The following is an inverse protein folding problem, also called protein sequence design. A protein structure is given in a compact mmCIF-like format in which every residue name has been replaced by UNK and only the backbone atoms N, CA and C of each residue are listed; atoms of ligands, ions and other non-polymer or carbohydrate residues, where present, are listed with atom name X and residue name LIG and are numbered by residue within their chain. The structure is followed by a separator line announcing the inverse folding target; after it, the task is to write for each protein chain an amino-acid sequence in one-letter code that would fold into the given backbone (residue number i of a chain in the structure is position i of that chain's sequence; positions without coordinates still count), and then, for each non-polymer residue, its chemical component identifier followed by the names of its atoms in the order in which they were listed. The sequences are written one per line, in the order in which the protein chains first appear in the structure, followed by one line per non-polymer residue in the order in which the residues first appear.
data_IF_874787404763
#
_entry.id   IF_874787404763
#
_cell.length_a   1.000
_cell.length_b   1.000
_cell.length_c   1.000
_cell.angle_alpha   90.00
_cell.angle_beta   90.00
_cell.angle_gamma   90.00
#
_symmetry.space_group_name_H-M   'P 1'
#
loop_
_entity.id
_entity.type
_entity.pdbx_description
1 polymer ?
#
# COMPACT_ATOMS: atom_id res chain seq x y z
N UNK A 1 22.73 -20.35 26.68
CA UNK A 1 22.31 -19.12 25.99
C UNK A 1 22.36 -19.60 24.75
N UNK A 2 20.89 -19.89 24.49
CA UNK A 2 20.38 -20.12 23.20
C UNK A 2 19.56 -18.81 22.41
N UNK A 3 20.83 -17.76 21.79
CA UNK A 3 19.94 -17.57 20.63
C UNK A 3 19.44 -17.45 19.66
N UNK A 4 17.75 -17.22 19.88
CA UNK A 4 17.13 -17.16 18.86
C UNK A 4 17.33 -17.01 17.67
N UNK A 5 17.44 -17.49 16.85
CA UNK A 5 17.79 -17.48 15.83
C UNK A 5 16.55 -17.73 14.72
N UNK A 6 15.66 -16.39 14.93
CA UNK A 6 13.94 -16.34 14.18
C UNK A 6 14.27 -15.98 12.67
N UNK A 7 14.25 -16.70 11.93
CA UNK A 7 14.83 -16.80 10.50
C UNK A 7 13.99 -16.18 9.69
N UNK A 8 14.28 -14.52 9.75
CA UNK A 8 13.69 -13.82 8.82
C UNK A 8 13.96 -13.81 7.05
N UNK A 9 13.17 -14.96 6.86
CA UNK A 9 13.20 -15.11 5.12
C UNK A 9 12.77 -14.04 4.54
N UNK A 10 13.22 -12.93 4.24
CA UNK A 10 12.79 -12.06 3.15
C UNK A 10 12.82 -12.17 1.99
N UNK A 11 11.58 -11.51 1.50
CA UNK A 11 11.72 -11.59 -0.03
C UNK A 11 12.04 -10.45 -0.38
N UNK A 12 12.56 -9.98 -1.24
CA UNK A 12 13.02 -8.35 -1.57
C UNK A 12 12.06 -8.87 -3.46
N UNK A 13 11.22 -7.61 -3.65
CA UNK A 13 10.40 -7.82 -5.21
C UNK A 13 10.12 -6.24 -5.27
N UNK A 14 10.59 -5.87 -6.69
CA UNK A 14 10.53 -4.68 -7.15
C UNK A 14 8.84 -4.69 -7.56
N UNK A 15 8.35 -3.15 -7.80
CA UNK A 15 7.79 -2.91 -8.42
C UNK A 15 7.77 -1.81 -8.93
N UNK A 16 6.73 -1.84 -10.33
CA UNK A 16 6.40 -0.24 -10.71
C UNK A 16 6.17 0.65 -9.68
N UNK A 17 6.59 1.56 -9.51
CA UNK A 17 7.07 3.45 -8.99
C UNK A 17 5.71 4.50 -9.33
N UNK A 18 5.44 4.09 -10.69
CA UNK A 18 5.00 5.60 -11.30
C UNK A 18 3.60 5.65 -10.58
N UNK A 19 3.20 6.71 -10.85
CA UNK A 19 1.60 7.23 -10.03
C UNK A 19 1.37 6.74 -8.60
N UNK A 20 2.38 6.05 -8.10
CA UNK A 20 1.95 5.53 -6.67
C UNK A 20 1.11 6.88 -5.42
N UNK A 21 1.69 7.71 -5.85
CA UNK A 21 1.11 9.04 -4.94
C UNK A 21 -0.14 9.53 -4.95
N UNK A 22 -0.20 9.74 -6.53
CA UNK A 22 -1.20 9.69 -7.61
C UNK A 22 -3.12 8.79 -7.06
N UNK A 23 -2.50 7.20 -7.53
CA UNK A 23 -3.46 6.60 -7.05
C UNK A 23 -4.26 6.27 -5.80
N UNK A 24 -5.01 6.29 -6.04
CA UNK A 24 -5.93 5.77 -4.66
C UNK A 24 -5.57 4.25 -4.26
N UNK A 25 -5.25 4.29 -2.88
CA UNK A 25 -4.93 2.38 -2.12
C UNK A 25 -6.29 1.94 -2.29
N UNK A 26 -7.60 2.56 -2.47
CA UNK A 26 -9.16 1.86 -1.78
C UNK A 26 -9.31 0.86 -4.10
N UNK A 27 -8.94 -0.29 -3.80
CA UNK A 27 -9.12 -0.59 -5.48
C UNK A 27 -11.17 -0.41 -5.92
N UNK A 28 -11.22 0.11 -5.17
CA UNK A 28 -13.07 0.50 -5.97
C UNK A 28 -12.77 1.93 -6.04
N UNK A 29 -11.94 2.94 -5.85
CA UNK A 29 -11.94 4.55 -5.88
C UNK A 29 -11.27 4.66 -7.16
N UNK A 30 -10.58 3.89 -7.66
CA UNK A 30 -9.91 3.63 -9.34
C UNK A 30 -9.43 5.09 -9.74
N UNK A 31 -9.40 6.24 -9.08
CA UNK A 31 -8.90 7.33 -9.59
C UNK A 31 -7.84 7.74 -9.27
N UNK A 32 -6.84 8.49 -10.58
CA UNK A 32 -5.42 9.15 -9.64
C UNK A 32 -5.92 10.67 -9.66
N UNK A 33 -5.34 10.99 -8.54
CA UNK A 33 -5.48 12.75 -8.06
C UNK A 33 -4.43 13.40 -8.55
N UNK A 34 -4.93 14.61 -9.45
CA UNK A 34 -3.49 15.25 -9.61
C UNK A 34 -3.08 15.90 -8.31
N UNK A 35 -2.02 15.96 -8.11
CA UNK A 35 -1.22 16.95 -6.48
C UNK A 35 -0.21 17.40 -6.71
N UNK A 36 0.58 18.09 -6.31
CA UNK A 36 1.73 18.75 -6.22
C UNK A 36 2.55 17.73 -5.09
N UNK A 37 3.91 18.00 -5.24
CA UNK A 37 4.91 17.60 -4.40
C UNK A 37 4.70 18.23 -2.84
N UNK A 38 4.03 18.88 -2.71
CA UNK A 38 4.05 19.93 -1.57
C UNK A 38 2.63 19.31 -0.75
N UNK A 39 1.97 18.94 -1.78
CA UNK A 39 0.22 18.36 -0.78
C UNK A 39 0.87 17.04 -0.23
N UNK A 40 0.51 17.09 1.25
CA UNK A 40 0.69 15.58 2.01
C UNK A 40 -0.17 15.26 2.49
N UNK A 41 -1.45 15.70 1.80
CA UNK A 41 -2.48 14.65 2.34
C UNK A 41 -3.11 13.91 0.64
N UNK A 42 -3.50 13.02 0.44
CA UNK A 42 -4.56 12.18 -0.52
C UNK A 42 -5.85 12.38 -0.02
N UNK A 43 -6.85 12.88 -1.25
CA UNK A 43 -7.91 12.95 -1.04
C UNK A 43 -8.59 12.33 -1.80
N UNK A 44 -9.77 11.30 -1.65
CA UNK A 44 -10.04 10.42 -2.50
C UNK A 44 -11.81 10.57 -2.94
N UNK A 45 -11.19 11.38 -4.02
CA UNK A 45 -12.76 12.10 -4.43
C UNK A 45 -14.05 11.50 -4.25
N UNK A 46 -14.22 9.94 -4.42
CA UNK A 46 -15.75 9.85 -4.77
C UNK A 46 -15.83 8.77 -3.49
N UNK A 47 -14.72 8.83 -2.24
CA UNK A 47 -14.97 8.19 -0.75
C UNK A 47 -15.26 8.25 0.49
N UNK A 48 -14.72 10.03 0.18
CA UNK A 48 -14.13 10.36 1.60
C UNK A 48 -12.99 10.36 2.10
N UNK A 49 -11.83 9.52 1.61
CA UNK A 49 -10.93 9.07 1.97
C UNK A 49 -9.80 10.28 2.47
N UNK A 50 -9.62 10.69 3.19
CA UNK A 50 -8.37 11.57 3.68
C UNK A 50 -7.32 10.66 4.62
N UNK A 51 -5.94 10.80 3.76
CA UNK A 51 -4.70 10.35 4.39
C UNK A 51 -3.84 10.70 4.08
N UNK A 52 -2.45 10.72 5.29
CA UNK A 52 -1.21 10.90 4.76
C UNK A 52 -1.19 10.59 3.17
N UNK A 53 -0.40 11.30 2.53
CA UNK A 53 0.05 10.67 0.65
C UNK A 53 1.27 9.52 0.52
N UNK A 54 2.16 9.51 1.47
CA UNK A 54 3.04 8.91 1.82
C UNK A 54 2.80 7.50 1.96
N UNK A 55 1.87 7.41 3.35
CA UNK A 55 1.37 6.16 3.33
C UNK A 55 0.10 5.51 2.42
N UNK A 56 -0.68 6.42 1.74
CA UNK A 56 -1.12 5.90 0.50
C UNK A 56 -0.30 5.27 -0.79
N UNK A 57 0.83 5.71 -0.59
CA UNK A 57 1.80 5.32 -1.44
C UNK A 57 2.74 4.05 -1.26
N UNK A 58 3.10 4.15 0.22
CA UNK A 58 3.78 3.28 0.77
C UNK A 58 2.50 1.48 0.47
N UNK A 59 1.19 1.79 0.48
CA UNK A 59 0.10 0.94 0.87
C UNK A 59 0.22 0.06 -0.86
N UNK A 60 0.34 1.45 -1.94
CA UNK A 60 -0.02 1.00 -3.10
C UNK A 60 1.58 0.25 -4.05
N UNK A 61 2.53 0.50 -3.01
CA UNK A 61 3.25 -0.37 -3.24
C UNK A 61 3.64 -1.96 -2.49
N UNK A 62 3.03 -1.86 -1.49
CA UNK A 62 3.14 -3.17 -0.92
C UNK A 62 1.92 -4.20 -1.56
N UNK A 63 0.32 -3.13 -2.50
CA UNK A 63 -0.19 -4.36 -2.74
C UNK A 63 0.20 -4.21 -4.61
N UNK A 64 1.00 -3.71 -5.25
CA UNK A 64 1.24 -4.71 -6.31
C UNK A 64 2.77 -5.80 -6.02
N UNK A 65 3.50 -4.92 -5.02
CA UNK A 65 4.53 -6.32 -4.32
C UNK A 65 3.64 -7.71 -4.28
N UNK A 66 2.50 -7.40 -3.43
CA UNK A 66 1.34 -8.55 -3.14
C UNK A 66 1.18 -9.41 -4.42
N UNK A 67 0.53 -8.67 -5.14
CA UNK A 67 0.46 -9.07 -6.75
C UNK A 67 0.94 -9.82 -7.31
N UNK A 68 2.24 -9.58 -7.41
CA UNK A 68 3.37 -9.82 -8.12
C UNK A 68 3.70 -11.51 -7.91
N UNK A 69 3.86 -11.90 -6.34
CA UNK A 69 4.22 -13.06 -5.24
C UNK A 69 3.23 -14.18 -5.64
N UNK A 70 2.05 -13.53 -5.67
CA UNK A 70 0.42 -14.30 -5.13
C UNK A 70 0.50 -14.54 -3.95
N UNK A 71 -0.32 -14.90 -3.51
CA UNK A 71 -1.25 -15.56 -2.40
C UNK A 71 -0.75 -16.20 -1.48
N UNK A 72 0.02 -17.36 -2.41
CA UNK A 72 0.24 -19.00 -2.14
C UNK A 72 1.08 -18.89 -0.64
N UNK A 73 1.96 -17.81 0.30
CA UNK A 73 2.19 -17.63 1.28
C UNK A 73 0.94 -17.61 2.28
N UNK A 74 0.80 -18.80 2.87
CA UNK A 74 0.24 -18.65 4.28
C UNK A 74 0.17 -17.57 4.89
N UNK A 75 1.10 -17.55 4.96
CA UNK A 75 2.15 -15.85 6.46
C UNK A 75 1.92 -14.77 5.71
N UNK A 76 1.54 -14.37 4.27
CA UNK A 76 1.56 -12.94 4.12
C UNK A 76 0.03 -12.32 4.01
N UNK A 77 -0.67 -12.24 5.10
CA UNK A 77 -2.35 -11.58 5.04
C UNK A 77 -1.59 -10.04 4.39
N UNK A 78 -2.77 -10.18 3.29
CA UNK A 78 -2.13 -8.72 3.01
C UNK A 78 -3.46 -7.67 3.41
N UNK A 79 -2.19 -6.36 3.61
CA UNK A 79 -3.30 -4.87 4.57
C UNK A 79 -4.09 -4.57 3.76
N UNK A 80 -4.97 -5.57 2.84
CA UNK A 80 -6.01 -5.24 2.48
C UNK A 80 -7.20 -4.56 3.24
N UNK A 81 -7.43 -5.33 4.76
CA UNK A 81 -8.50 -5.31 5.76
C UNK A 81 -7.64 -3.95 6.78
N UNK A 82 -6.96 -3.02 6.27
CA UNK A 82 -6.90 -1.27 6.90
C UNK A 82 -7.81 -0.71 6.16
N UNK A 83 -9.38 -1.07 7.11
CA UNK A 83 -10.54 0.44 6.90
C UNK A 83 -9.99 1.50 7.00
N UNK A 84 -9.21 1.78 6.10
CA UNK A 84 -8.46 3.49 6.36
C UNK A 84 -9.40 4.33 5.69
N UNK A 85 -10.83 3.89 5.18
CA UNK A 85 -11.67 4.34 5.04
C UNK A 85 -12.57 4.96 6.63
N UNK A 86 -12.22 5.94 7.37
CA UNK A 86 -12.96 5.99 8.27
C UNK A 86 -14.19 6.75 7.98
N UNK A 87 -15.27 5.91 9.01
CA UNK A 87 -16.70 6.13 8.73
C UNK A 87 -16.99 7.88 8.24
#
# INVERSE_FOLDING_TARGET
MLTKLHKLVSKYVEVETKNTTKSCLNLGCGNEVNKELSDRVHEGRERGLEIDRDLNAATNIVSRGIGLVGQGLSEVKALVHINLCWN
#
